data_IF_403532116941
#
_entry.id   IF_403532116941
#
_cell.length_a   1.000
_cell.length_b   1.000
_cell.length_c   1.000
_cell.angle_alpha   90.00
_cell.angle_beta   90.00
_cell.angle_gamma   90.00
#
_symmetry.space_group_name_H-M   'P 1'
#
loop_
_entity.id
_entity.type
_entity.pdbx_description
1 polymer ?
#
# COMPACT_ATOMS: atom_id res chain seq x y z
N UNK A 1 25.08 -65.26 15.38
CA UNK A 1 25.37 -64.23 14.12
C UNK A 1 24.50 -64.13 13.33
N UNK A 2 23.03 -63.11 14.01
CA UNK A 2 21.49 -62.39 13.48
C UNK A 2 22.04 -60.86 13.78
N UNK A 3 21.83 -60.15 12.83
CA UNK A 3 21.78 -58.47 13.03
C UNK A 3 20.47 -58.61 12.82
N UNK A 4 19.78 -57.73 14.10
CA UNK A 4 18.19 -57.01 14.44
C UNK A 4 18.87 -55.89 13.74
N UNK A 5 18.02 -55.67 12.45
CA UNK A 5 17.83 -54.38 12.15
C UNK A 5 16.50 -53.54 12.74
N UNK A 6 16.64 -52.76 13.90
CA UNK A 6 15.47 -51.89 13.70
C UNK A 6 15.61 -50.70 12.71
N UNK A 7 14.49 -51.03 12.28
CA UNK A 7 13.91 -49.45 10.78
C UNK A 7 13.00 -48.73 11.63
N UNK A 8 14.13 -47.40 11.93
CA UNK A 8 13.65 -46.00 12.08
C UNK A 8 12.75 -45.64 10.61
N UNK A 9 11.51 -45.75 11.33
CA UNK A 9 10.79 -44.85 10.15
C UNK A 9 10.89 -43.05 9.95
N UNK A 10 12.08 -42.66 8.68
CA UNK A 10 11.95 -41.35 9.04
C UNK A 10 10.65 -40.97 8.27
N UNK A 11 9.99 -40.43 9.22
CA UNK A 11 8.83 -39.21 8.92
C UNK A 11 9.01 -37.94 8.32
N UNK A 12 8.94 -38.04 6.96
CA UNK A 12 9.47 -36.63 6.42
C UNK A 12 8.00 -35.46 6.31
N UNK A 13 7.80 -34.79 7.00
CA UNK A 13 7.07 -33.35 7.36
C UNK A 13 7.19 -32.69 5.80
N UNK A 14 6.33 -32.88 5.15
CA UNK A 14 6.35 -32.47 4.15
C UNK A 14 5.78 -30.63 4.45
N UNK A 15 6.47 -29.71 4.45
CA UNK A 15 5.58 -28.97 5.09
C UNK A 15 5.31 -27.79 3.46
N UNK A 16 3.39 -27.94 4.01
CA UNK A 16 2.90 -27.72 2.60
C UNK A 16 2.62 -26.20 2.61
N UNK A 17 3.33 -25.76 1.71
CA UNK A 17 3.12 -24.67 0.97
C UNK A 17 1.79 -23.99 1.03
N UNK A 18 1.06 -23.33 1.70
CA UNK A 18 -0.06 -22.49 1.74
C UNK A 18 0.22 -21.51 0.68
N UNK A 19 -0.25 -21.77 -0.60
CA UNK A 19 -0.38 -20.53 -1.57
C UNK A 19 -1.51 -20.28 -1.49
N UNK A 20 -1.39 -18.66 -0.55
CA UNK A 20 -2.45 -17.80 -0.51
C UNK A 20 -2.65 -17.29 -1.70
N UNK A 21 -3.24 -17.59 -3.40
CA UNK A 21 -4.16 -17.61 -4.07
C UNK A 21 -4.34 -15.95 -3.53
N UNK A 22 -4.42 -14.50 -3.94
CA UNK A 22 -5.10 -13.68 -4.14
C UNK A 22 -6.10 -13.81 -4.77
N UNK A 23 -7.25 -13.22 -4.20
CA UNK A 23 -8.67 -13.80 -4.79
C UNK A 23 -9.17 -12.10 -5.52
N UNK A 24 -9.30 -12.68 -7.01
CA UNK A 24 -9.37 -11.99 -8.38
C UNK A 24 -10.68 -11.73 -7.72
N UNK A 25 -10.90 -10.85 -7.52
CA UNK A 25 -12.72 -10.34 -7.25
C UNK A 25 -12.83 -8.89 -8.57
N UNK A 26 -13.57 -9.40 -9.37
CA UNK A 26 -13.83 -8.52 -10.19
C UNK A 26 -14.47 -7.41 -10.62
N UNK A 27 -14.28 -6.04 -11.24
CA UNK A 27 -14.47 -5.09 -11.79
C UNK A 27 -14.70 -4.29 -10.47
N UNK A 28 -13.48 -3.70 -9.67
CA UNK A 28 -13.52 -2.85 -8.31
C UNK A 28 -13.92 -1.68 -8.90
N UNK A 29 -14.70 -1.15 -8.05
CA UNK A 29 -15.02 0.45 -8.22
C UNK A 29 -13.82 1.76 -7.86
N UNK A 30 -12.86 0.85 -7.40
CA UNK A 30 -11.62 1.98 -6.94
C UNK A 30 -10.82 1.54 -7.35
N UNK A 31 -10.45 0.02 -8.28
CA UNK A 31 -9.26 0.05 -9.32
C UNK A 31 -9.74 0.74 -10.82
N UNK A 32 -8.32 0.44 -10.87
CA UNK A 32 -8.72 0.55 -12.73
C UNK A 32 -9.10 -1.30 -13.57
N UNK A 33 -9.55 -1.05 -14.83
CA UNK A 33 -9.98 -2.65 -14.95
C UNK A 33 -8.50 -3.52 -15.05
N UNK A 34 -8.60 -4.24 -14.35
CA UNK A 34 -7.91 -5.56 -14.31
C UNK A 34 -6.80 -5.70 -13.61
N UNK A 35 -6.95 -4.67 -12.77
CA UNK A 35 -6.27 -4.61 -11.43
C UNK A 35 -6.64 -5.72 -9.71
N UNK A 36 -6.39 -5.73 -9.00
CA UNK A 36 -7.12 -6.40 -8.22
C UNK A 36 -6.54 -5.97 -6.88
N UNK A 37 -6.34 -6.35 -5.78
CA UNK A 37 -6.45 -5.69 -4.12
C UNK A 37 -5.67 -6.77 -3.40
N UNK A 38 -4.45 -6.65 -2.66
CA UNK A 38 -3.64 -7.47 -1.72
C UNK A 38 -3.74 -6.44 -0.03
N UNK A 39 -3.68 -6.99 0.61
CA UNK A 39 -2.56 -6.75 1.90
C UNK A 39 -1.48 -6.11 2.00
N UNK A 40 -1.28 -4.97 2.75
CA UNK A 40 0.27 -4.77 2.73
C UNK A 40 0.90 -5.13 3.89
N UNK A 41 2.29 -5.14 4.01
CA UNK A 41 3.41 -5.43 5.10
C UNK A 41 3.57 -3.67 5.45
N UNK A 42 3.92 -3.24 6.63
CA UNK A 42 4.39 -2.23 7.33
C UNK A 42 5.75 -3.27 8.25
N UNK A 43 6.55 -2.58 8.20
CA UNK A 43 8.09 -2.60 8.62
C UNK A 43 8.17 -1.47 9.44
N UNK A 44 8.40 -1.38 10.67
CA UNK A 44 8.87 -0.79 11.61
C UNK A 44 8.45 -0.99 12.83
N UNK A 45 9.11 0.02 13.96
CA UNK A 45 8.89 -0.13 15.30
C UNK A 45 7.93 0.57 15.45
N UNK A 46 7.24 0.01 16.71
CA UNK A 46 6.24 -0.37 17.41
C UNK A 46 6.35 0.51 18.82
N UNK A 47 7.62 0.61 19.35
CA UNK A 47 8.52 1.35 20.49
C UNK A 47 9.71 2.00 20.46
N UNK A 48 9.51 2.94 20.53
CA UNK A 48 10.39 4.20 20.29
C UNK A 48 12.05 3.54 20.27
N UNK A 49 12.55 2.89 21.28
CA UNK A 49 13.39 1.61 21.46
C UNK A 49 13.12 0.22 21.02
N UNK A 50 12.58 0.14 20.19
CA UNK A 50 12.07 -1.42 19.75
C UNK A 50 12.93 -1.95 18.45
N UNK A 51 12.92 -3.07 18.30
CA UNK A 51 13.51 -3.48 17.28
C UNK A 51 11.89 -3.38 15.92
N UNK A 52 12.50 -3.12 15.05
CA UNK A 52 11.41 -3.33 13.46
C UNK A 52 10.89 -4.92 13.87
N UNK A 53 9.00 -4.44 13.85
CA UNK A 53 8.39 -5.73 13.64
C UNK A 53 7.98 -5.77 12.06
N UNK A 54 7.46 -6.63 11.48
CA UNK A 54 6.32 -7.18 10.32
C UNK A 54 5.30 -7.30 10.59
N UNK A 55 4.17 -6.89 10.24
CA UNK A 55 2.48 -6.34 10.59
C UNK A 55 2.16 -6.11 8.96
N UNK A 56 1.41 -7.61 8.48
CA UNK A 56 0.33 -7.48 7.66
C UNK A 56 -0.68 -7.21 7.49
N UNK A 57 -1.49 -6.42 6.98
CA UNK A 57 -2.78 -5.75 6.84
C UNK A 57 -3.46 -5.65 5.71
N UNK A 58 -4.85 -5.31 6.15
CA UNK A 58 -5.83 -5.17 4.62
C UNK A 58 -5.98 -3.57 4.48
N UNK A 59 -5.24 -2.77 5.17
CA UNK A 59 -5.02 -1.59 5.17
C UNK A 59 -4.14 -0.80 6.20
N UNK A 60 -3.28 0.38 5.75
CA UNK A 60 -2.84 0.59 6.93
C UNK A 60 -3.44 1.14 8.43
N UNK A 61 -4.87 1.79 8.25
CA UNK A 61 -5.40 1.59 9.41
C UNK A 61 -5.40 0.40 10.03
N UNK A 62 -5.83 -0.74 9.19
CA UNK A 62 -6.03 -1.68 10.29
C UNK A 62 -5.17 -2.27 10.44
N UNK A 63 -3.49 -1.80 10.27
CA UNK A 63 -2.46 -1.87 10.65
C UNK A 63 -1.90 -1.37 11.94
N UNK A 64 -2.32 -0.10 11.76
CA UNK A 64 -2.08 0.86 12.83
C UNK A 64 -3.27 0.26 14.20
N UNK A 65 -4.74 -0.47 14.32
CA UNK A 65 -5.34 -0.86 14.90
C UNK A 65 -4.24 -2.10 15.75
N UNK A 66 -3.68 -3.00 14.69
CA UNK A 66 -2.61 -4.14 15.28
C UNK A 66 -1.87 -3.96 16.23
N UNK A 67 -1.09 -2.37 15.56
CA UNK A 67 -0.12 -1.81 15.96
C UNK A 67 -0.43 -1.26 17.81
N UNK A 68 -2.01 -0.90 17.58
CA UNK A 68 -2.21 -0.36 19.09
C UNK A 68 -2.93 -1.25 20.09
N UNK A 69 -3.13 -2.24 19.14
CA UNK A 69 -3.59 -3.47 20.37
C UNK A 69 -2.12 -3.72 21.51
N UNK A 70 -1.03 -3.67 20.49
CA UNK A 70 0.62 -3.97 21.08
C UNK A 70 1.19 -2.64 21.90
N UNK A 71 0.50 -1.40 21.75
CA UNK A 71 1.20 -0.35 22.17
C UNK A 71 0.07 0.69 22.22
N UNK A 72 -0.44 1.11 23.21
CA UNK A 72 -2.11 1.38 23.03
C UNK A 72 -1.51 3.13 22.92
N UNK A 73 -0.88 3.46 23.23
CA UNK A 73 -0.34 5.08 22.81
C UNK A 73 0.82 5.49 21.53
N UNK A 74 0.51 4.32 20.79
CA UNK A 74 1.32 4.78 19.58
C UNK A 74 0.70 5.37 18.83
N UNK A 75 1.37 6.87 17.86
CA UNK A 75 0.85 7.29 16.90
C UNK A 75 2.06 7.45 15.88
N UNK A 76 1.64 7.72 14.79
CA UNK A 76 2.66 7.67 13.73
C UNK A 76 3.43 9.17 13.70
N UNK A 77 3.25 10.03 14.48
CA UNK A 77 4.03 11.04 14.85
C UNK A 77 3.82 12.01 13.61
N UNK A 78 2.73 13.38 14.26
CA UNK A 78 2.34 14.42 12.88
C UNK A 78 3.41 15.33 13.32
N UNK A 79 4.76 15.34 12.38
CA UNK A 79 5.45 16.51 13.03
C UNK A 79 5.84 17.12 11.39
N UNK A 80 5.06 18.22 11.69
CA UNK A 80 5.50 19.83 10.64
C UNK A 80 7.11 19.61 10.18
N UNK A 81 7.18 19.47 8.79
CA UNK A 81 8.55 19.67 8.03
C UNK A 81 8.97 18.37 8.04
N UNK A 82 8.71 17.18 7.57
CA UNK A 82 8.90 15.84 6.70
C UNK A 82 9.98 16.75 5.67
N UNK A 83 11.59 17.18 5.29
CA UNK A 83 11.61 17.76 4.29
C UNK A 83 11.24 16.46 3.05
N UNK A 84 11.19 17.26 2.00
CA UNK A 84 10.95 16.68 0.95
C UNK A 84 12.08 15.34 0.72
N UNK A 85 11.61 14.26 0.58
CA UNK A 85 12.45 13.15 0.33
C UNK A 85 13.41 13.75 -1.09
N UNK A 86 14.38 13.34 -1.00
CA UNK A 86 15.53 13.92 -1.97
C UNK A 86 14.92 13.46 -3.53
N UNK A 87 14.57 14.45 -4.26
CA UNK A 87 14.31 14.27 -5.82
C UNK A 87 15.43 12.78 -5.77
N UNK A 88 15.10 11.58 -6.49
CA UNK A 88 15.81 10.48 -6.79
C UNK A 88 16.36 11.09 -8.37
N UNK A 89 17.38 11.73 -8.33
CA UNK A 89 17.94 11.91 -9.61
C UNK A 89 17.61 11.38 -10.65
N UNK A 90 16.78 10.65 -11.54
CA UNK A 90 16.63 9.85 -12.63
C UNK A 90 15.02 9.29 -12.40
N UNK A 91 14.33 9.86 -11.60
CA UNK A 91 12.77 9.20 -11.55
C UNK A 91 11.91 9.81 -12.67
N UNK A 92 12.34 8.85 -13.77
CA UNK A 92 10.95 8.63 -14.79
C UNK A 92 9.45 8.10 -14.48
N UNK A 93 9.02 9.24 -14.09
CA UNK A 93 7.80 8.92 -14.05
C UNK A 93 6.34 9.93 -14.81
N UNK A 94 5.25 9.62 -15.16
CA UNK A 94 4.56 9.96 -15.99
C UNK A 94 3.33 9.55 -14.96
N UNK A 95 1.59 10.86 -15.05
CA UNK A 95 0.98 10.81 -14.21
C UNK A 95 -0.64 11.40 -15.42
N UNK A 96 -1.50 10.68 -15.13
CA UNK A 96 -2.66 10.57 -15.63
C UNK A 96 -3.93 11.11 -14.89
N UNK A 97 -4.80 12.20 -15.45
CA UNK A 97 -5.95 13.09 -14.34
C UNK A 97 -7.05 11.61 -15.24
N UNK A 98 -7.02 10.82 -16.30
CA UNK A 98 -8.09 10.08 -16.55
C UNK A 98 -7.58 8.46 -16.32
N UNK A 99 -7.50 8.13 -15.01
CA UNK A 99 -7.64 6.52 -15.30
C UNK A 99 -8.60 5.61 -15.51
N UNK A 100 -8.42 4.56 -16.24
CA UNK A 100 -9.67 4.18 -17.03
C UNK A 100 -10.93 3.48 -15.71
N UNK A 101 -11.99 3.66 -15.70
CA UNK A 101 -13.01 3.20 -14.80
C UNK A 101 -12.86 3.61 -13.42
N UNK A 102 -12.60 5.14 -12.89
CA UNK A 102 -12.34 5.37 -12.02
C UNK A 102 -12.67 6.89 -11.90
N UNK A 103 -13.58 6.60 -10.60
CA UNK A 103 -14.81 7.78 -10.64
C UNK A 103 -13.90 8.88 -9.47
N UNK A 104 -14.46 10.24 -9.31
CA UNK A 104 -13.96 11.65 -8.91
C UNK A 104 -14.13 11.04 -7.17
N UNK A 105 -12.63 11.06 -6.60
CA UNK A 105 -12.67 11.56 -4.87
C UNK A 105 -13.07 12.83 -4.81
N UNK A 106 -13.27 13.15 -3.36
CA UNK A 106 -12.85 14.38 -2.95
C UNK A 106 -11.69 15.20 -2.47
N UNK A 107 -11.55 16.01 -3.06
CA UNK A 107 -9.91 17.03 -3.12
C UNK A 107 -9.62 17.01 -1.49
N UNK A 108 -10.62 17.42 -0.55
CA UNK A 108 -9.95 17.56 1.03
C UNK A 108 -9.98 16.58 1.78
N UNK A 109 -10.61 15.31 1.31
CA UNK A 109 -10.49 13.81 2.28
C UNK A 109 -9.33 13.12 1.51
N UNK A 110 -8.78 13.75 0.07
CA UNK A 110 -7.27 12.24 -0.30
C UNK A 110 -6.30 13.90 0.41
N UNK A 111 -6.61 15.29 0.45
CA UNK A 111 -5.99 15.49 1.73
C UNK A 111 -5.52 15.59 2.79
N UNK A 112 -6.49 15.03 3.57
CA UNK A 112 -6.56 14.34 4.94
C UNK A 112 -6.03 13.09 4.98
N UNK A 113 -6.02 12.24 3.89
CA UNK A 113 -4.68 11.17 3.30
C UNK A 113 -3.80 11.41 3.42
N UNK A 114 -3.70 12.28 2.77
CA UNK A 114 -1.79 12.57 2.48
C UNK A 114 -1.40 13.67 3.69
N UNK A 115 -1.97 13.70 4.56
CA UNK A 115 -1.28 14.44 5.77
C UNK A 115 -1.24 13.33 6.80
N UNK A 116 -2.22 12.28 6.59
CA UNK A 116 -2.01 11.08 7.22
C UNK A 116 -0.69 10.31 7.07
N UNK A 117 -0.49 9.49 5.53
CA UNK A 117 0.43 8.97 5.04
C UNK A 117 1.37 10.06 5.03
N UNK A 118 1.83 10.88 5.53
CA UNK A 118 3.72 12.03 5.51
C UNK A 118 3.98 11.87 7.43
N UNK A 119 2.88 11.37 8.19
CA UNK A 119 3.26 10.25 9.39
C UNK A 119 4.04 9.19 9.12
N UNK A 120 4.10 8.59 8.42
CA UNK A 120 3.65 7.39 8.43
C UNK A 120 5.30 6.48 8.11
N UNK A 121 6.15 6.26 9.11
CA UNK A 121 7.38 5.72 9.05
C UNK A 121 7.89 4.30 8.74
N UNK A 122 8.57 4.07 8.41
CA UNK A 122 9.00 2.48 8.04
C UNK A 122 9.34 2.28 6.46
N UNK A 123 9.27 0.77 6.11
CA UNK A 123 8.70 0.50 5.03
C UNK A 123 8.11 -0.69 4.93
N UNK A 124 7.09 -0.41 3.48
CA UNK A 124 6.00 -0.87 3.04
C UNK A 124 6.30 -1.63 1.83
N UNK A 125 5.44 -3.09 2.24
CA UNK A 125 5.40 -4.10 0.97
C UNK A 125 4.57 -4.55 0.74
N UNK A 126 4.65 -5.14 -0.67
CA UNK A 126 3.35 -5.48 -1.39
C UNK A 126 3.66 -6.47 -2.24
N UNK A 127 3.01 -7.26 -2.42
CA UNK A 127 3.57 -8.97 -2.76
C UNK A 127 3.78 -8.39 -4.95
N UNK A 128 4.25 -9.83 -5.21
CA UNK A 128 4.08 -9.60 -6.42
C UNK A 128 2.59 -8.99 -7.37
N UNK A 129 3.02 -8.23 -8.23
CA UNK A 129 1.84 -8.27 -9.18
C UNK A 129 1.68 -8.77 -10.85
N UNK A 130 1.74 -8.54 -12.18
CA UNK A 130 1.31 -7.21 -12.25
C UNK A 130 -0.30 -6.29 -11.49
N UNK A 131 -0.36 -5.58 -11.25
CA UNK A 131 -1.89 -4.68 -11.48
C UNK A 131 -2.47 -4.94 -9.90
N UNK A 132 -1.52 -5.52 -8.72
CA UNK A 132 -1.88 -5.53 -7.54
C UNK A 132 -1.52 -4.58 -6.64
N UNK A 133 -2.83 -3.94 -6.27
CA UNK A 133 -2.99 -2.80 -5.55
C UNK A 133 -3.42 -3.32 -3.98
N UNK A 134 -2.79 -2.39 -3.29
CA UNK A 134 -2.95 -2.09 -1.84
C UNK A 134 -3.54 -0.93 -1.31
N UNK A 135 -4.73 -0.60 -0.55
CA UNK A 135 -4.88 0.41 0.07
C UNK A 135 -4.58 1.24 0.90
N UNK A 136 -3.75 2.45 0.45
CA UNK A 136 -2.63 3.38 2.24
C UNK A 136 -3.53 4.46 2.75
N UNK A 137 -5.07 4.68 1.95
CA UNK A 137 -5.66 5.64 3.27
C UNK A 137 -7.15 5.34 1.94
N UNK A 138 -8.06 5.82 2.83
CA UNK A 138 -9.44 5.54 2.37
C UNK A 138 -10.27 6.65 3.61
N UNK A 139 -10.88 7.69 2.84
CA UNK A 139 -12.10 8.47 4.03
C UNK A 139 -13.26 8.79 3.28
N UNK A 140 -14.31 8.75 3.36
CA UNK A 140 -15.53 8.90 2.62
C UNK A 140 -15.88 8.39 1.05
N UNK A 141 -15.41 7.45 1.27
CA UNK A 141 -15.08 7.12 -0.48
C UNK A 141 -13.90 7.38 -1.17
N UNK A 142 -13.36 8.22 -0.70
CA UNK A 142 -12.15 8.81 -0.94
C UNK A 142 -10.77 7.84 -1.02
N UNK A 143 -10.29 7.23 -1.91
CA UNK A 143 -9.34 6.56 -1.45
C UNK A 143 -7.72 6.65 -2.13
N UNK A 144 -6.53 6.28 -1.37
CA UNK A 144 -5.22 6.48 -1.75
C UNK A 144 -4.49 4.84 -2.12
N UNK A 145 -4.55 4.38 -3.20
CA UNK A 145 -4.23 3.08 -3.55
C UNK A 145 -2.52 3.13 -4.10
N UNK A 146 -1.75 2.20 -3.77
CA UNK A 146 -0.50 2.10 -3.67
C UNK A 146 -0.37 0.32 -5.07
N UNK A 147 0.02 0.20 -6.04
CA UNK A 147 0.06 -0.26 -6.96
C UNK A 147 1.21 -1.04 -7.11
N UNK A 148 1.58 -2.16 -7.51
CA UNK A 148 2.92 -2.85 -7.98
C UNK A 148 2.31 -3.66 -9.17
N UNK A 149 3.04 -3.06 -10.27
CA UNK A 149 2.78 -3.67 -11.72
C UNK A 149 3.94 -4.73 -12.02
N UNK A 150 5.37 -5.05 -11.10
CA UNK A 150 6.42 -6.08 -11.34
C UNK A 150 5.86 -7.51 -10.84
N UNK A 151 6.44 -8.25 -11.23
CA UNK A 151 6.13 -9.38 -11.17
C UNK A 151 6.53 -10.32 -10.31
N UNK A 152 7.37 -9.35 -8.72
CA UNK A 152 7.90 -9.81 -7.83
C UNK A 152 7.51 -8.53 -6.33
N UNK A 153 7.55 -9.02 -5.37
CA UNK A 153 7.38 -8.08 -4.54
C UNK A 153 7.84 -6.99 -4.19
N UNK A 154 8.08 -5.89 -4.02
CA UNK A 154 8.50 -4.30 -3.75
C UNK A 154 8.41 -3.86 -2.26
N UNK A 155 9.34 -3.36 -2.01
CA UNK A 155 9.60 -2.68 -0.69
C UNK A 155 9.57 -1.02 -1.12
N UNK A 156 8.91 -0.51 -0.51
CA UNK A 156 9.25 0.87 -0.40
C UNK A 156 9.10 1.78 0.71
N UNK A 157 10.30 2.95 0.66
CA UNK A 157 9.65 4.02 1.99
C UNK A 157 8.29 4.51 2.29
N UNK A 158 7.26 4.39 3.19
CA UNK A 158 6.25 4.19 3.12
C UNK A 158 5.53 6.02 3.10
N UNK A 159 6.32 6.73 3.37
CA UNK A 159 6.38 7.99 3.00
C UNK A 159 5.88 8.99 1.65
N UNK A 160 6.56 8.39 0.61
CA UNK A 160 6.70 8.23 -0.37
C UNK A 160 5.35 8.28 -1.54
N UNK A 161 4.63 7.25 -0.51
CA UNK A 161 2.84 7.62 -1.11
C UNK A 161 2.40 9.24 -1.39
N UNK A 162 2.59 9.63 -0.26
CA UNK A 162 2.22 11.16 -0.04
C UNK A 162 2.58 12.19 -0.68
N UNK A 163 4.21 12.18 -1.16
CA UNK A 163 3.99 12.76 -2.20
C UNK A 163 3.58 12.35 -3.69
N UNK A 164 3.67 11.53 -4.10
CA UNK A 164 3.00 11.08 -5.44
C UNK A 164 1.32 11.17 -5.36
N UNK A 165 0.65 11.24 -4.20
CA UNK A 165 -0.71 11.64 -4.16
C UNK A 165 -0.72 12.88 -3.88
N UNK A 166 0.18 13.96 -3.39
CA UNK A 166 -0.03 15.26 -3.99
C UNK A 166 0.12 15.44 -5.14
N UNK A 167 1.35 15.22 -6.06
CA UNK A 167 1.31 15.49 -7.40
C UNK A 167 0.05 15.10 -8.31
N UNK A 168 -0.64 14.09 -7.93
CA UNK A 168 -2.31 14.03 -8.65
C UNK A 168 -3.06 14.80 -8.13
N UNK A 169 -2.94 15.44 -6.80
CA UNK A 169 -3.80 16.49 -6.64
C UNK A 169 -3.17 17.73 -7.09
N UNK A 170 -1.97 18.29 -7.29
CA UNK A 170 -1.93 19.25 -7.40
C UNK A 170 -1.72 19.53 -8.94
N UNK A 171 -2.05 18.51 -9.82
CA UNK A 171 -2.01 17.93 -11.22
C UNK A 171 -3.67 17.93 -12.04
N UNK A 172 -4.25 17.07 -11.34
CA UNK A 172 -5.36 16.60 -11.54
C UNK A 172 -6.47 17.03 -10.93
N UNK A 173 -6.62 17.55 -10.12
CA UNK A 173 -8.00 18.56 -9.06
C UNK A 173 -8.77 18.91 -9.84
N UNK A 174 -10.16 19.22 -9.76
CA UNK A 174 -11.11 20.29 -10.72
C UNK A 174 -10.52 21.70 -9.74
N UNK A 175 -10.57 22.39 -10.10
CA UNK A 175 -10.75 23.89 -9.55
C UNK A 175 -12.20 24.60 -9.67
N UNK A 176 -13.31 23.62 -9.58
CA UNK A 176 -14.61 24.27 -9.80
C UNK A 176 -14.91 24.10 -8.06
N UNK A 177 -16.47 24.68 -7.50
CA UNK A 177 -16.97 24.28 -6.45
C UNK A 177 -17.14 22.44 -5.88
N UNK A 178 -17.08 21.54 -7.11
CA UNK A 178 -17.57 20.33 -6.52
C UNK A 178 -15.94 19.82 -6.38
N UNK A 179 -14.72 20.14 -6.39
CA UNK A 179 -13.23 20.10 -5.64
C UNK A 179 -13.13 18.48 -5.51
N UNK A 180 -13.13 18.26 -6.90
CA UNK A 180 -12.37 16.47 -7.16
C UNK A 180 -11.37 16.37 -7.48
N UNK A 181 -10.85 14.94 -7.40
CA UNK A 181 -9.77 14.67 -7.61
C UNK A 181 -10.00 13.14 -8.36
N UNK A 182 -9.09 12.78 -9.54
CA UNK A 182 -8.56 11.51 -9.72
C UNK A 182 -7.61 11.20 -10.14
N UNK A 183 -7.05 10.18 -10.14
CA UNK A 183 -5.58 10.09 -11.41
C UNK A 183 -4.50 8.94 -10.98
N UNK A 184 -3.65 8.71 -11.86
CA UNK A 184 -2.66 7.73 -11.08
C UNK A 184 -1.40 8.05 -11.89
N UNK A 185 -0.16 8.12 -10.93
CA UNK A 185 0.73 8.27 -11.39
C UNK A 185 2.31 7.19 -10.90
N UNK A 186 2.71 6.94 -12.08
CA UNK A 186 3.76 5.57 -12.42
C UNK A 186 5.21 6.62 -12.11
N UNK A 187 5.83 5.11 -11.83
CA UNK A 187 6.87 5.11 -11.41
C UNK A 187 7.25 4.32 -11.90
N UNK A 188 8.42 4.65 -13.86
CA UNK A 188 8.35 4.32 -14.80
C UNK A 188 9.89 2.73 -14.82
N UNK A 189 10.56 3.53 -13.89
CA UNK A 189 11.96 2.34 -14.11
C UNK A 189 11.86 1.32 -12.65
N UNK A 190 10.64 1.39 -12.15
CA UNK A 190 10.16 1.13 -10.93
C UNK A 190 9.39 0.13 -10.86
N UNK A 191 8.41 0.44 -11.68
CA UNK A 191 7.22 -0.81 -11.83
C UNK A 191 6.12 -0.23 -10.55
N UNK A 192 6.02 0.68 -9.76
CA UNK A 192 4.81 0.86 -9.29
C UNK A 192 3.96 2.18 -9.45
N UNK A 193 2.89 2.25 -9.11
CA UNK A 193 2.15 3.58 -9.22
C UNK A 193 1.09 3.62 -8.03
N UNK A 194 1.02 5.06 -7.76
CA UNK A 194 -0.14 5.73 -6.88
C UNK A 194 -1.41 5.80 -7.96
N UNK A 195 -3.04 5.60 -7.20
CA UNK A 195 -3.90 5.70 -7.94
C UNK A 195 -4.78 6.75 -6.49
N UNK A 196 -5.14 7.54 -6.78
CA UNK A 196 -6.61 8.38 -6.63
C UNK A 196 -7.81 8.58 -7.04
N UNK A 197 -8.92 7.95 -6.28
CA UNK A 197 -10.03 8.07 -7.04
C UNK A 197 -11.09 7.73 -5.74
N UNK A 198 -12.56 7.61 -6.28
CA UNK A 198 -13.11 6.93 -5.46
C UNK A 198 -13.25 5.43 -5.23
N UNK A 199 -13.37 5.39 -3.94
CA UNK A 199 -13.76 3.82 -3.88
C UNK A 199 -15.11 3.71 -3.06
N UNK A 200 -15.61 2.09 -3.24
CA UNK A 200 -16.75 2.18 -2.21
C UNK A 200 -17.21 0.74 -2.20
N UNK A 201 -15.85 -0.18 -2.33
CA UNK A 201 -15.71 -1.96 -1.63
C UNK A 201 -14.59 -1.28 -1.06
N UNK A 202 -14.33 -1.32 -0.11
CA UNK A 202 -13.01 -1.43 1.08
C UNK A 202 -13.03 0.17 1.20
N UNK A 203 -14.12 1.18 1.08
CA UNK A 203 -14.07 1.99 1.41
C UNK A 203 -14.75 2.72 2.05
#
# INVERSE_FOLDING_TARGET
>A
MQFTRTFVSAISLIAATAHISAEVIGNHPGLPSGYSFANITWIGKVFENGSDVSITGSSMENIEGQIREINPDFSWGIQSHVKPAIPIQNDETHLTCDPNNIWWAQVFRINEGIEYLKGIKGRCHVGPGPRVCTRVSCSYKSAISWCNDNSYGIDIDCSLWSQYAQDIVDACQTHDASSRVRGQKFRDNDKWNMLVGFDNNHC
#
